data_IF_557287921718
#
_entry.id   IF_557287921718
#
_cell.length_a   1.000
_cell.length_b   1.000
_cell.length_c   1.000
_cell.angle_alpha   90.00
_cell.angle_beta   90.00
_cell.angle_gamma   90.00
#
_symmetry.space_group_name_H-M   'P 1'
#
loop_
_entity.id
_entity.type
_entity.pdbx_description
1 polymer ?
#
# COMPACT_ATOMS: atom_id res chain seq x y z
N UNK A 1 32.42 36.08 37.29
CA UNK A 1 30.97 35.13 37.11
C UNK A 1 31.15 35.13 35.83
N UNK A 2 30.96 33.78 35.31
CA UNK A 2 30.84 32.86 34.08
C UNK A 2 29.69 32.48 33.80
N UNK A 3 28.28 33.34 33.11
CA UNK A 3 27.19 32.28 33.15
C UNK A 3 27.29 31.15 31.71
N UNK A 4 26.91 30.30 32.74
CA UNK A 4 27.20 29.16 31.53
C UNK A 4 25.54 28.96 30.66
N UNK A 5 26.36 28.38 29.53
CA UNK A 5 24.77 28.66 28.31
C UNK A 5 24.20 27.37 28.29
N UNK A 6 23.03 27.06 28.87
CA UNK A 6 22.30 25.67 28.75
C UNK A 6 21.93 25.44 27.21
N UNK A 7 22.73 24.63 26.60
CA UNK A 7 21.88 24.33 25.13
C UNK A 7 21.11 23.27 25.46
N UNK A 8 20.21 24.01 24.44
CA UNK A 8 18.63 23.35 23.93
C UNK A 8 18.80 22.03 23.25
N UNK A 9 18.13 21.09 23.80
CA UNK A 9 18.09 20.09 23.67
C UNK A 9 17.90 19.81 22.00
N UNK A 10 18.71 18.80 20.85
CA UNK A 10 18.02 18.52 19.63
C UNK A 10 16.74 17.79 19.55
N UNK A 11 16.13 17.91 18.41
CA UNK A 11 14.54 18.08 18.06
C UNK A 11 14.69 16.21 17.78
N UNK A 12 13.74 15.59 17.91
CA UNK A 12 13.35 14.09 18.28
C UNK A 12 14.03 13.64 17.30
N UNK A 13 15.00 12.59 17.57
CA UNK A 13 15.85 11.69 17.02
C UNK A 13 14.64 10.20 16.15
N UNK A 14 14.90 11.03 15.28
CA UNK A 14 13.71 9.55 14.17
C UNK A 14 14.45 8.39 14.67
N UNK A 15 14.08 7.27 14.61
CA UNK A 15 14.00 5.52 14.70
C UNK A 15 15.71 5.08 14.50
N UNK A 16 15.99 5.03 15.35
CA UNK A 16 17.51 4.39 15.33
C UNK A 16 17.35 2.92 14.90
N UNK A 17 18.34 2.58 13.76
CA UNK A 17 18.45 0.70 13.18
C UNK A 17 18.16 -0.17 14.41
N UNK A 18 18.67 0.03 15.40
CA UNK A 18 18.02 -0.25 16.87
C UNK A 18 16.52 -1.39 16.81
N UNK A 19 15.49 0.14 17.11
CA UNK A 19 14.38 -0.03 16.62
C UNK A 19 13.74 -0.71 15.46
N UNK A 20 14.00 -0.55 14.21
CA UNK A 20 13.87 -1.77 13.02
C UNK A 20 14.00 -3.02 12.94
N UNK A 21 14.51 -3.59 14.01
CA UNK A 21 14.62 -4.93 14.64
C UNK A 21 13.59 -5.51 15.43
N UNK A 22 12.92 -4.51 16.35
CA UNK A 22 12.34 -5.16 17.42
C UNK A 22 10.55 -4.70 16.42
N UNK A 23 10.40 -4.17 15.26
CA UNK A 23 9.10 -4.08 14.79
C UNK A 23 8.91 -5.46 14.08
N UNK A 24 10.27 -6.15 13.92
CA UNK A 24 10.10 -7.23 12.81
C UNK A 24 9.52 -8.42 13.10
N UNK A 25 9.45 -8.31 14.91
CA UNK A 25 8.58 -9.65 15.41
C UNK A 25 7.35 -9.27 15.69
N UNK A 26 6.55 -8.64 14.77
CA UNK A 26 5.24 -9.03 14.75
C UNK A 26 4.74 -9.90 13.43
N UNK A 27 5.38 -10.15 12.31
CA UNK A 27 4.99 -11.14 11.49
C UNK A 27 5.84 -12.12 11.69
N UNK A 28 5.06 -13.88 11.42
CA UNK A 28 4.01 -13.44 10.55
C UNK A 28 2.60 -13.31 12.02
N UNK A 29 2.29 -13.41 13.26
CA UNK A 29 1.21 -12.96 13.93
C UNK A 29 0.16 -12.07 13.27
N UNK A 30 -1.05 -12.16 13.55
CA UNK A 30 -2.33 -11.89 13.03
C UNK A 30 -2.53 -11.98 11.69
N UNK A 31 -1.48 -13.01 10.73
CA UNK A 31 -2.16 -13.53 9.84
C UNK A 31 -2.31 -14.21 9.39
N UNK A 32 -3.00 -15.15 8.78
CA UNK A 32 -3.71 -16.38 8.08
C UNK A 32 -2.69 -17.50 8.45
N UNK A 33 -3.06 -18.64 9.50
CA UNK A 33 -2.25 -19.73 9.96
C UNK A 33 -1.62 -18.90 11.35
N UNK A 34 -1.50 -17.88 11.78
CA UNK A 34 -0.37 -17.72 12.75
C UNK A 34 -1.80 -16.35 13.55
N UNK A 35 -2.54 -16.64 13.99
CA UNK A 35 -3.95 -16.03 14.69
C UNK A 35 -3.68 -16.85 16.08
N UNK A 36 -3.98 -15.71 17.16
CA UNK A 36 -4.31 -16.11 18.94
C UNK A 36 -5.88 -16.54 18.69
N UNK A 37 -6.14 -17.49 19.58
CA UNK A 37 -7.27 -17.39 19.82
C UNK A 37 -8.50 -16.77 19.61
N UNK A 38 -8.31 -15.68 20.67
CA UNK A 38 -9.69 -14.12 20.37
C UNK A 38 -8.96 -13.59 19.14
N UNK A 39 -8.34 -13.84 18.26
CA UNK A 39 -8.16 -13.31 16.88
C UNK A 39 -8.86 -14.33 16.07
N UNK A 40 -9.24 -15.42 16.23
CA UNK A 40 -9.86 -16.41 15.22
C UNK A 40 -11.10 -16.52 15.54
N UNK A 41 -11.29 -16.04 16.87
CA UNK A 41 -12.86 -15.63 17.60
C UNK A 41 -12.99 -14.28 16.98
N UNK A 42 -12.64 -13.19 16.58
CA UNK A 42 -12.97 -12.04 16.23
C UNK A 42 -13.13 -12.05 14.48
N UNK A 43 -12.54 -13.19 14.11
CA UNK A 43 -12.04 -13.27 12.57
C UNK A 43 -13.98 -14.12 11.97
N UNK A 44 -14.14 -15.24 13.14
CA UNK A 44 -15.56 -15.56 13.14
C UNK A 44 -16.70 -14.72 13.05
N UNK A 45 -16.57 -13.97 14.06
CA UNK A 45 -17.73 -12.83 14.65
C UNK A 45 -17.64 -11.47 13.77
N UNK A 46 -16.92 -11.49 12.88
CA UNK A 46 -16.87 -10.62 11.96
C UNK A 46 -17.21 -10.93 10.76
N UNK A 47 -17.09 -12.41 10.22
CA UNK A 47 -17.59 -13.11 8.88
C UNK A 47 -19.07 -13.35 9.18
N UNK A 48 -19.59 -13.92 10.19
CA UNK A 48 -21.57 -13.64 10.94
C UNK A 48 -21.90 -11.89 10.82
N UNK A 49 -21.11 -11.28 11.46
CA UNK A 49 -21.41 -9.84 10.85
C UNK A 49 -21.82 -9.55 9.80
N UNK A 50 -20.79 -9.72 8.72
CA UNK A 50 -20.77 -9.63 7.34
C UNK A 50 -21.94 -10.49 6.67
N UNK A 51 -22.02 -11.27 6.79
CA UNK A 51 -23.17 -12.62 6.11
C UNK A 51 -24.44 -11.65 6.88
N UNK A 52 -24.92 -11.53 8.33
CA UNK A 52 -26.40 -10.48 8.34
C UNK A 52 -25.81 -9.64 7.32
N UNK A 53 -25.57 -9.06 7.28
CA UNK A 53 -24.90 -7.34 6.50
C UNK A 53 -25.80 -7.79 5.11
N UNK A 54 -25.23 -8.99 4.87
CA UNK A 54 -25.08 -9.29 3.34
C UNK A 54 -23.77 -8.76 2.14
N UNK A 55 -23.00 -8.49 3.04
CA UNK A 55 -21.59 -8.00 2.51
C UNK A 55 -20.45 -8.84 2.06
N UNK A 56 -20.70 -10.27 3.01
CA UNK A 56 -20.07 -11.22 2.51
C UNK A 56 -20.82 -12.57 2.35
N UNK A 57 -20.32 -13.79 1.51
CA UNK A 57 -20.80 -14.92 1.22
C UNK A 57 -20.06 -16.09 1.31
N UNK A 58 -20.44 -17.49 2.33
CA UNK A 58 -19.29 -18.08 2.55
C UNK A 58 -18.84 -18.87 1.62
N UNK A 59 -19.23 -19.15 0.37
CA UNK A 59 -18.96 -20.24 -0.87
C UNK A 59 -18.99 -21.18 -0.77
N UNK A 60 -18.50 -22.54 -1.40
CA UNK A 60 -17.26 -22.22 -2.21
C UNK A 60 -17.60 -21.95 -3.66
N UNK A 61 -16.34 -20.71 -4.11
CA UNK A 61 -15.22 -19.86 -3.28
C UNK A 61 -16.49 -18.55 -2.47
N UNK A 62 -15.92 -18.64 -1.34
CA UNK A 62 -16.06 -17.24 -0.51
C UNK A 62 -16.02 -16.08 -1.27
N UNK A 63 -17.00 -15.07 -1.05
CA UNK A 63 -16.97 -14.10 -1.94
C UNK A 63 -15.70 -12.61 -1.69
N UNK A 64 -15.15 -13.24 -0.57
CA UNK A 64 -13.17 -12.72 -0.10
C UNK A 64 -13.31 -13.63 1.14
N UNK A 65 -11.65 -13.74 0.69
CA UNK A 65 -11.09 -14.95 1.72
C UNK A 65 -10.62 -14.16 2.80
N UNK A 66 -10.04 -15.09 3.69
CA UNK A 66 -9.93 -14.89 4.89
C UNK A 66 -8.72 -14.11 5.13
N UNK A 67 -7.88 -13.89 4.50
CA UNK A 67 -6.59 -13.26 4.37
C UNK A 67 -7.12 -11.61 4.06
N UNK A 68 -7.99 -11.37 2.66
CA UNK A 68 -8.64 -10.00 2.68
C UNK A 68 -9.30 -9.44 4.30
N UNK A 69 -10.44 -10.53 4.97
CA UNK A 69 -10.90 -9.91 6.21
C UNK A 69 -10.20 -9.63 7.01
N UNK A 70 -9.22 -10.56 7.33
CA UNK A 70 -8.03 -10.19 8.09
C UNK A 70 -7.09 -8.94 8.09
N UNK A 71 -7.13 -8.38 6.98
CA UNK A 71 -6.35 -7.42 6.34
C UNK A 71 -7.50 -6.02 7.49
N UNK A 72 -8.88 -6.17 7.60
CA UNK A 72 -9.76 -5.16 8.15
C UNK A 72 -9.81 -5.07 9.42
N UNK A 73 -9.35 -6.53 9.96
CA UNK A 73 -9.32 -6.47 11.46
C UNK A 73 -7.77 -6.03 12.24
N UNK A 74 -6.79 -6.43 11.48
CA UNK A 74 -5.85 -5.95 11.49
C UNK A 74 -5.53 -4.32 11.58
N UNK A 75 -6.08 -3.48 10.63
CA UNK A 75 -6.46 -2.62 10.80
C UNK A 75 -7.33 -1.45 11.57
N UNK A 76 -8.40 -2.35 12.40
CA UNK A 76 -9.43 -2.10 13.04
C UNK A 76 -9.00 -2.39 14.87
N UNK A 77 -7.22 -3.40 14.77
CA UNK A 77 -7.08 -3.89 15.92
C UNK A 77 -7.74 -4.77 16.53
N UNK A 78 -8.78 -5.36 15.72
CA UNK A 78 -9.48 -6.46 16.12
C UNK A 78 -10.82 -6.40 16.48
N UNK A 79 -10.89 -4.74 16.54
CA UNK A 79 -12.33 -4.13 16.71
C UNK A 79 -13.57 -4.36 15.62
N UNK A 80 -14.55 -5.74 15.93
CA UNK A 80 -15.10 -6.37 14.52
C UNK A 80 -16.08 -5.08 14.45
N UNK A 81 -16.51 -4.45 14.97
CA UNK A 81 -17.64 -3.23 14.63
C UNK A 81 -16.97 -2.07 14.03
N UNK A 82 -15.64 -1.75 14.17
CA UNK A 82 -14.87 -0.65 13.29
C UNK A 82 -14.62 -1.54 12.17
N UNK A 83 -14.03 -2.91 12.20
CA UNK A 83 -13.72 -3.41 10.60
C UNK A 83 -14.74 -3.68 9.89
N UNK A 84 -16.13 -3.98 10.37
CA UNK A 84 -17.31 -4.01 9.78
C UNK A 84 -17.76 -2.40 9.05
N UNK A 85 -17.59 -1.47 9.63
CA UNK A 85 -17.84 -0.40 9.15
C UNK A 85 -17.03 0.17 8.16
N UNK A 86 -15.66 -0.07 7.91
CA UNK A 86 -14.81 0.26 7.29
C UNK A 86 -15.26 -1.09 5.54
N UNK A 87 -15.22 -1.78 5.71
CA UNK A 87 -15.27 -3.08 4.79
C UNK A 87 -16.64 -2.68 4.30
N UNK A 88 -17.56 -2.29 4.63
CA UNK A 88 -18.90 -1.59 4.18
C UNK A 88 -18.74 -0.67 3.70
N UNK A 89 -17.75 0.45 3.99
CA UNK A 89 -17.68 1.32 3.15
C UNK A 89 -16.68 1.71 1.90
N UNK A 90 -16.11 0.42 1.95
CA UNK A 90 -15.03 0.10 1.03
C UNK A 90 -15.69 -0.63 -0.01
N UNK A 91 -16.60 -1.71 0.06
CA UNK A 91 -17.60 -2.36 -0.44
C UNK A 91 -18.61 -1.25 -1.60
N UNK A 92 -19.38 -0.14 -0.86
CA UNK A 92 -20.25 0.67 -1.26
C UNK A 92 -19.23 1.93 -2.50
N UNK A 93 -17.68 2.23 -2.06
CA UNK A 93 -17.55 2.67 -2.63
C UNK A 93 -17.09 2.22 -4.02
N UNK A 94 -15.98 0.72 -3.89
CA UNK A 94 -16.19 -0.11 -4.98
C UNK A 94 -17.09 -0.20 -6.17
N UNK A 95 -18.19 -0.37 -5.43
CA UNK A 95 -20.02 -0.46 -6.34
C UNK A 95 -19.86 0.85 -7.39
N UNK A 96 -19.65 1.53 -5.94
CA UNK A 96 -20.21 3.32 -6.45
C UNK A 96 -19.23 3.43 -7.89
N UNK A 97 -18.26 2.87 -7.75
CA UNK A 97 -16.77 3.04 -8.91
C UNK A 97 -16.54 2.19 -9.92
N UNK A 98 -17.35 0.85 -10.00
CA UNK A 98 -17.10 -0.15 -10.52
C UNK A 98 -16.12 -0.86 -10.68
N UNK A 99 -15.38 -1.04 -9.44
CA UNK A 99 -13.46 -1.18 -9.41
C UNK A 99 -13.20 -2.61 -10.30
N UNK A 100 -14.58 -3.29 -10.30
CA UNK A 100 -13.51 -4.34 -10.92
C UNK A 100 -13.92 -4.53 -12.17
N UNK A 101 -15.17 -3.19 -12.97
CA UNK A 101 -15.35 -3.31 -13.97
C UNK A 101 -14.53 -2.30 -15.04
N UNK A 102 -13.93 -1.49 -13.83
CA UNK A 102 -12.26 -0.50 -13.78
C UNK A 102 -11.33 -1.35 -14.19
N UNK A 103 -10.70 -2.29 -13.88
CA UNK A 103 -9.51 -3.09 -13.51
C UNK A 103 -9.48 -3.96 -14.98
N UNK A 104 -10.89 -4.60 -14.84
CA UNK A 104 -10.96 -5.64 -16.73
C UNK A 104 -11.20 -4.99 -17.45
N UNK A 105 -11.09 -3.73 -17.69
CA UNK A 105 -11.58 -2.64 -19.10
C UNK A 105 -11.14 -1.91 -18.96
N UNK A 106 -9.82 -1.17 -17.55
CA UNK A 106 -8.80 -0.15 -18.09
C UNK A 106 -8.34 -0.30 -19.68
N UNK A 107 -7.88 0.77 -20.25
CA UNK A 107 -7.44 1.14 -21.38
C UNK A 107 -5.89 0.30 -21.03
N UNK A 108 -5.24 -0.55 -22.05
CA UNK A 108 -4.03 -0.42 -21.02
C UNK A 108 -3.00 0.60 -21.46
N UNK A 109 -3.20 1.76 -22.14
CA UNK A 109 -2.41 2.84 -21.96
C UNK A 109 -2.50 3.53 -21.02
N UNK A 110 -4.08 3.73 -20.53
CA UNK A 110 -3.93 4.56 -18.76
C UNK A 110 -3.33 3.78 -18.10
N UNK A 111 -3.27 2.58 -17.88
CA UNK A 111 -2.89 1.49 -16.93
C UNK A 111 -1.61 1.98 -17.10
N UNK A 112 -0.59 1.44 -18.29
CA UNK A 112 0.26 1.58 -18.24
C UNK A 112 1.22 3.30 -17.75
N UNK A 113 0.30 4.35 -18.44
CA UNK A 113 0.67 5.68 -18.27
C UNK A 113 0.55 6.00 -16.19
N UNK A 114 -0.51 5.44 -15.71
CA UNK A 114 -0.34 5.40 -14.15
C UNK A 114 0.55 4.47 -13.68
N UNK A 115 1.21 3.28 -13.98
CA UNK A 115 2.32 2.57 -13.40
C UNK A 115 3.34 2.91 -13.61
N UNK A 116 3.65 4.12 -14.58
CA UNK A 116 4.90 5.16 -14.47
C UNK A 116 5.22 6.14 -14.11
N UNK A 117 3.64 6.47 -13.39
CA UNK A 117 3.73 7.60 -12.29
C UNK A 117 3.74 7.40 -11.04
N UNK A 118 3.36 6.29 -10.73
CA UNK A 118 3.45 5.88 -9.34
C UNK A 118 4.04 4.56 -8.60
N UNK A 119 4.22 3.96 -7.37
CA UNK A 119 5.04 3.02 -7.12
C UNK A 119 5.05 1.83 -8.16
N UNK A 120 6.37 1.34 -8.44
CA UNK A 120 6.38 0.00 -9.28
C UNK A 120 6.85 -1.23 -8.39
N UNK A 121 6.34 -2.08 -9.29
CA UNK A 121 6.89 -3.49 -8.57
C UNK A 121 8.31 -4.25 -9.33
N UNK A 122 9.16 -4.02 -8.70
CA UNK A 122 10.56 -4.27 -9.21
C UNK A 122 11.04 -5.84 -9.73
N UNK A 123 9.96 -6.32 -9.86
CA UNK A 123 10.00 -8.14 -10.28
C UNK A 123 10.18 -8.56 -9.26
N UNK A 124 10.84 -8.01 -7.92
CA UNK A 124 11.74 -8.50 -7.24
C UNK A 124 11.04 -8.35 -5.75
N UNK A 125 11.87 -9.36 -4.50
CA UNK A 125 10.95 -9.27 -3.41
C UNK A 125 11.91 -9.42 -2.42
N UNK A 126 11.68 -8.73 -1.22
CA UNK A 126 11.93 -8.56 0.41
C UNK A 126 12.79 -10.22 0.95
N UNK A 127 13.83 -9.75 2.08
CA UNK A 127 13.58 -11.79 2.33
C UNK A 127 12.41 -12.20 2.90
N UNK A 128 11.51 -11.45 3.31
CA UNK A 128 10.29 -12.74 3.83
C UNK A 128 9.41 -13.03 2.96
N UNK A 129 9.78 -12.33 0.94
CA UNK A 129 9.23 -12.88 0.08
C UNK A 129 8.04 -11.75 -0.06
N UNK A 130 7.63 -10.62 0.29
CA UNK A 130 7.15 -9.34 0.09
C UNK A 130 7.25 -8.90 -0.87
N UNK A 131 6.47 -8.23 -1.75
CA UNK A 131 6.77 -7.69 -3.48
C UNK A 131 7.63 -6.48 -2.86
N UNK A 132 8.46 -6.03 -3.62
CA UNK A 132 9.66 -4.53 -3.52
C UNK A 132 8.89 -3.93 -4.28
N UNK A 133 8.81 -2.48 -4.06
CA UNK A 133 8.31 -1.43 -4.57
C UNK A 133 9.57 -0.59 -4.41
N UNK A 134 9.39 0.17 -5.74
CA UNK A 134 10.29 1.91 -5.78
C UNK A 134 9.56 2.90 -6.14
N UNK A 135 9.33 3.82 -6.03
CA UNK A 135 8.57 4.88 -6.33
C UNK A 135 9.61 6.85 -6.34
N UNK A 136 10.07 6.46 -7.59
CA UNK A 136 10.69 8.32 -7.23
C UNK A 136 9.40 9.43 -7.70
N UNK A 137 9.45 9.94 -6.52
CA UNK A 137 8.38 11.49 -6.40
C UNK A 137 8.56 12.35 -7.77
N UNK A 138 10.57 12.24 -7.33
CA UNK A 138 10.78 13.79 -8.16
C UNK A 138 9.81 13.55 -9.98
N UNK A 139 9.24 12.52 -10.34
CA UNK A 139 9.07 12.22 -11.61
C UNK A 139 7.60 13.01 -11.53
N UNK A 140 7.10 13.20 -10.41
CA UNK A 140 5.83 13.82 -10.27
C UNK A 140 5.92 15.38 -9.93
N UNK A 141 6.02 15.91 -11.32
CA UNK A 141 5.84 17.59 -11.29
C UNK A 141 4.44 18.19 -11.74
N UNK A 142 3.73 19.43 -11.22
CA UNK A 142 2.94 19.67 -11.37
C UNK A 142 2.04 19.65 -12.34
N UNK A 143 2.87 19.73 -13.91
CA UNK A 143 2.66 19.57 -14.99
C UNK A 143 2.14 17.85 -15.51
N UNK A 144 2.87 17.43 -15.13
CA UNK A 144 2.65 15.57 -15.40
C UNK A 144 1.46 15.34 -14.41
N UNK A 145 1.22 15.65 -13.47
CA UNK A 145 0.03 15.21 -12.90
C UNK A 145 -1.26 16.17 -13.32
N UNK A 146 -0.91 17.38 -13.67
CA UNK A 146 -2.23 18.31 -14.05
C UNK A 146 -2.40 17.37 -15.87
N UNK A 147 -1.54 17.45 -16.45
CA UNK A 147 -1.83 16.48 -17.47
C UNK A 147 -2.30 15.02 -17.85
N UNK A 148 -2.04 13.84 -16.81
CA UNK A 148 -2.67 13.02 -15.90
C UNK A 148 -3.88 13.00 -15.78
N UNK A 149 -4.36 14.11 -14.83
CA UNK A 149 -5.67 14.54 -14.09
C UNK A 149 -6.64 14.67 -15.16
N UNK A 150 -6.17 15.32 -16.68
CA UNK A 150 -6.83 15.87 -17.73
C UNK A 150 -7.10 14.54 -18.60
N UNK A 151 -6.32 13.79 -18.82
CA UNK A 151 -6.35 12.47 -19.29
C UNK A 151 -7.46 11.81 -18.70
N UNK A 152 -7.47 11.66 -17.55
CA UNK A 152 -8.26 10.75 -16.58
C UNK A 152 -9.60 11.65 -16.59
N UNK A 153 -9.85 12.85 -16.72
CA UNK A 153 -11.21 13.42 -16.86
C UNK A 153 -12.18 13.22 -18.35
N UNK A 154 -11.11 13.23 -19.87
CA UNK A 154 -11.57 13.22 -20.72
C UNK A 154 -11.40 12.04 -21.68
N UNK A 155 -11.19 10.65 -20.57
CA UNK A 155 -11.21 9.36 -21.24
C UNK A 155 -12.26 9.03 -21.09
N UNK A 156 -12.49 7.84 -21.86
CA UNK A 156 -13.28 6.64 -21.91
C UNK A 156 -12.15 5.07 -21.42
N UNK A 157 -11.33 5.41 -20.81
CA UNK A 157 -10.71 4.33 -20.22
C UNK A 157 -10.89 2.83 -19.98
N UNK A 158 -12.71 3.08 -19.57
CA UNK A 158 -12.53 1.63 -18.77
C UNK A 158 -14.38 1.96 -19.33
N UNK A 159 -14.99 0.52 -19.49
CA UNK A 159 -16.54 0.39 -19.74
C UNK A 159 -17.02 0.53 -17.80
N UNK A 160 -16.28 1.38 -16.34
CA UNK A 160 -17.03 0.96 -15.79
C UNK A 160 -17.93 2.29 -15.75
N UNK A 161 -18.88 2.46 -14.89
CA UNK A 161 -19.87 3.70 -14.72
C UNK A 161 -19.36 3.67 -13.05
N UNK A 162 -19.07 5.30 -12.97
CA UNK A 162 -18.78 5.91 -11.77
C UNK A 162 -19.85 6.85 -11.42
N UNK A 163 -19.66 7.12 -9.77
CA UNK A 163 -20.80 7.93 -9.18
C UNK A 163 -19.65 9.15 -9.13
N UNK A 164 -18.72 9.34 -9.86
CA UNK A 164 -18.43 10.83 -10.27
C UNK A 164 -17.74 10.99 -8.66
N UNK A 165 -17.60 11.35 -7.82
CA UNK A 165 -17.00 11.45 -6.77
C UNK A 165 -15.63 11.85 -6.10
N UNK A 166 -15.04 10.42 -6.79
CA UNK A 166 -13.29 9.44 -6.78
C UNK A 166 -13.38 10.24 -7.93
N UNK A 167 -12.12 11.25 -7.96
CA UNK A 167 -11.23 12.06 -9.18
C UNK A 167 -10.82 10.81 -10.63
N UNK A 168 -10.89 10.61 -11.71
CA UNK A 168 -10.73 9.53 -12.24
C UNK A 168 -8.91 9.31 -12.61
N UNK A 169 -8.04 10.10 -12.20
CA UNK A 169 -6.68 9.80 -12.18
C UNK A 169 -6.60 8.90 -10.76
N UNK A 170 -7.60 9.24 -9.89
CA UNK A 170 -7.24 8.35 -8.73
C UNK A 170 -7.67 6.99 -8.94
N UNK A 171 -9.01 6.93 -9.53
CA UNK A 171 -9.29 5.87 -10.04
C UNK A 171 -8.53 4.57 -10.02
N UNK A 172 -7.95 5.43 -11.79
CA UNK A 172 -6.58 4.91 -12.43
C UNK A 172 -5.70 4.46 -11.64
N UNK A 173 -5.36 5.32 -10.35
CA UNK A 173 -4.41 4.55 -9.40
C UNK A 173 -4.92 3.54 -8.67
N UNK A 174 -6.04 3.92 -8.46
CA UNK A 174 -6.17 2.34 -7.81
C UNK A 174 -6.55 0.81 -8.69
N UNK A 175 -6.35 1.07 -10.10
CA UNK A 175 -6.23 -0.01 -10.87
C UNK A 175 -4.88 -0.89 -10.49
N UNK A 176 -4.05 -0.18 -9.84
CA UNK A 176 -2.53 -0.45 -9.82
C UNK A 176 -2.49 -1.38 -7.97
N UNK A 177 -3.59 -0.83 -6.77
CA UNK A 177 -3.74 -1.54 -6.14
C UNK A 177 -4.63 -2.74 -6.14
N UNK A 178 -5.85 -2.61 -7.59
CA UNK A 178 -5.76 -4.18 -7.71
C UNK A 178 -4.70 -4.99 -8.28
N UNK A 179 -3.99 -4.70 -9.12
CA UNK A 179 -2.84 -5.66 -9.45
C UNK A 179 -2.21 -5.41 -8.05
N UNK A 180 -1.51 -5.10 -7.13
CA UNK A 180 -0.96 -5.45 -5.84
C UNK A 180 -1.88 -6.81 -5.02
N UNK A 181 -2.91 -6.35 -5.23
CA UNK A 181 -4.07 -7.19 -4.52
C UNK A 181 -4.24 -9.05 -5.40
N UNK A 182 -4.41 -8.86 -6.63
CA UNK A 182 -4.66 -9.57 -7.41
C UNK A 182 -3.50 -10.05 -8.14
N UNK A 183 -2.85 -9.81 -8.70
CA UNK A 183 -1.51 -10.68 -9.05
C UNK A 183 -0.38 -10.70 -7.94
N UNK A 184 0.26 -9.22 -7.81
CA UNK A 184 1.67 -9.94 -7.09
C UNK A 184 1.69 -10.25 -5.42
N UNK A 185 0.65 -9.79 -4.79
CA UNK A 185 0.37 -11.01 -3.39
C UNK A 185 0.25 -12.04 -3.96
N UNK A 186 -0.74 -12.62 -4.63
CA UNK A 186 -1.03 -14.11 -4.78
C UNK A 186 0.36 -14.44 -5.76
N UNK A 187 1.02 -13.80 -6.36
CA UNK A 187 2.12 -14.78 -7.12
C UNK A 187 3.35 -14.89 -5.84
N UNK A 188 3.88 -13.75 -5.48
CA UNK A 188 4.49 -13.99 -4.21
C UNK A 188 3.96 -15.02 -2.87
N UNK A 189 3.00 -15.37 -3.19
CA UNK A 189 2.18 -16.22 -2.19
C UNK A 189 2.61 -17.46 -2.72
N UNK A 190 2.89 -17.66 -3.80
CA UNK A 190 3.01 -19.08 -4.36
C UNK A 190 4.50 -19.65 -4.51
N UNK A 191 5.44 -18.46 -4.24
CA UNK A 191 7.24 -18.52 -4.19
C UNK A 191 7.38 -19.08 -2.93
N UNK A 192 7.50 -20.35 -2.64
CA UNK A 192 7.79 -20.56 -1.28
C UNK A 192 9.01 -20.50 -0.58
N UNK A 193 10.04 -20.47 -1.27
CA UNK A 193 11.28 -19.85 -1.26
C UNK A 193 11.84 -19.16 -0.21
N UNK A 194 10.60 -18.58 0.96
CA UNK A 194 10.69 -17.69 1.93
C UNK A 194 10.38 -18.08 3.24
N UNK A 195 10.54 -17.20 4.41
CA UNK A 195 10.94 -17.43 6.07
C UNK A 195 9.79 -18.20 6.10
N UNK A 196 8.06 -17.71 5.48
CA UNK A 196 7.09 -18.17 6.18
C UNK A 196 6.41 -18.44 5.07
N UNK A 197 6.47 -19.81 4.30
CA UNK A 197 6.01 -20.35 2.90
C UNK A 197 4.25 -20.48 3.33
N UNK A 198 4.11 -20.84 4.65
CA UNK A 198 2.18 -21.32 5.14
C UNK A 198 1.99 -19.80 5.26
N UNK A 199 2.52 -18.78 5.39
CA UNK A 199 1.45 -17.42 5.49
C UNK A 199 1.39 -16.55 4.27
N UNK A 200 0.03 -16.29 3.61
CA UNK A 200 -0.47 -15.84 2.39
C UNK A 200 0.73 -14.14 2.25
N UNK A 201 0.78 -13.92 1.30
CA UNK A 201 1.76 -12.28 1.15
C UNK A 201 0.52 -11.49 1.04
N UNK A 202 0.62 -10.48 1.78
CA UNK A 202 -0.69 -9.51 1.76
C UNK A 202 -0.55 -7.69 1.68
N UNK A 203 0.83 -7.50 1.81
CA UNK A 203 1.57 -6.15 1.69
C UNK A 203 2.66 -6.17 0.74
N UNK A 204 2.97 -5.09 0.78
CA UNK A 204 4.52 -4.78 -0.13
C UNK A 204 5.18 -3.94 0.80
N UNK A 205 6.63 -3.91 0.36
CA UNK A 205 7.96 -2.98 0.79
C UNK A 205 8.14 -2.08 -0.21
N UNK A 206 8.59 -0.90 0.07
CA UNK A 206 8.09 -0.10 -0.84
C UNK A 206 9.97 0.97 -0.14
N UNK A 207 10.55 1.58 -1.16
CA UNK A 207 11.74 2.40 -1.16
C UNK A 207 10.82 3.73 -2.27
N UNK A 208 10.27 4.82 -0.99
CA UNK A 208 10.20 5.65 -1.59
C UNK A 208 11.63 7.04 -1.89
N UNK A 209 11.83 7.03 -3.32
CA UNK A 209 13.28 8.27 -3.66
C UNK A 209 12.63 9.71 -3.74
N UNK A 210 12.90 10.10 -2.62
CA UNK A 210 12.49 12.11 -2.08
C UNK A 210 13.71 12.68 -2.55
N UNK A 211 14.73 12.16 -3.57
CA UNK A 211 15.89 12.68 -4.16
C UNK A 211 15.70 13.87 -5.38
N UNK A 212 15.84 15.28 -4.55
CA UNK A 212 15.80 16.33 -5.54
C UNK A 212 14.00 16.94 -5.88
N UNK A 213 13.46 16.35 -4.86
CA UNK A 213 12.16 16.97 -4.33
C UNK A 213 12.39 18.29 -3.82
N UNK A 214 11.73 19.51 -4.64
CA UNK A 214 12.12 21.29 -3.89
C UNK A 214 10.41 21.20 -2.76
N UNK A 215 10.32 22.18 -2.22
CA UNK A 215 9.54 22.77 -1.36
C UNK A 215 8.42 23.15 -2.06
N UNK A 216 8.90 23.74 -3.00
CA UNK A 216 7.80 24.08 -4.31
C UNK A 216 7.10 23.04 -4.97
N UNK A 217 7.43 21.19 -5.75
CA UNK A 217 6.92 20.83 -5.80
C UNK A 217 6.49 20.17 -4.38
N UNK A 218 6.75 19.78 -3.50
CA UNK A 218 6.10 18.97 -2.26
C UNK A 218 4.79 20.05 -2.13
N UNK A 219 4.64 21.05 -2.10
CA UNK A 219 3.63 22.11 -1.93
C UNK A 219 2.19 21.41 -2.88
N UNK A 220 2.81 21.66 -4.27
CA UNK A 220 2.11 21.43 -5.09
C UNK A 220 1.20 19.96 -5.52
N UNK A 221 2.25 18.93 -5.02
CA UNK A 221 1.63 17.82 -4.95
C UNK A 221 0.60 17.32 -3.51
N UNK A 222 0.82 17.99 -2.46
CA UNK A 222 0.42 17.93 -0.94
C UNK A 222 -1.16 17.72 -1.28
N UNK A 223 -2.13 18.22 -2.06
CA UNK A 223 -3.51 17.76 -2.41
C UNK A 223 -3.38 16.22 -2.62
N UNK A 224 -2.58 16.05 -3.57
CA UNK A 224 -3.13 14.83 -4.46
C UNK A 224 -2.46 13.70 -3.85
N UNK A 225 -1.22 13.94 -2.99
CA UNK A 225 -0.82 12.60 -1.83
C UNK A 225 -1.85 12.56 -0.92
N UNK A 226 -2.31 13.78 0.09
CA UNK A 226 -2.91 13.49 0.81
C UNK A 226 -4.15 12.54 0.44
N UNK A 227 -5.01 12.95 -1.08
CA UNK A 227 -6.27 12.56 -1.15
C UNK A 227 -5.89 10.87 -1.59
N UNK A 228 -4.61 10.70 -1.92
CA UNK A 228 -4.24 9.19 -2.41
C UNK A 228 -3.85 8.06 -1.22
N UNK A 229 -3.49 8.74 -0.30
CA UNK A 229 -3.34 7.92 0.80
C UNK A 229 -4.49 7.70 1.77
N UNK A 230 -5.12 8.90 1.34
CA UNK A 230 -6.81 8.40 2.47
C UNK A 230 -7.32 7.75 1.76
N UNK A 231 -7.94 7.54 0.47
CA UNK A 231 -8.49 6.79 0.03
C UNK A 231 -8.06 5.26 -0.32
N UNK A 232 -6.30 5.32 -0.30
CA UNK A 232 -5.26 3.73 -0.21
C UNK A 232 -5.79 3.56 0.96
N UNK A 233 -5.55 4.39 2.56
CA UNK A 233 -6.00 3.87 4.03
C UNK A 233 -7.75 3.19 4.19
N UNK A 234 -8.26 3.93 3.35
CA UNK A 234 -10.04 3.32 3.72
C UNK A 234 -10.20 2.62 3.06
N UNK A 235 -9.50 1.92 1.92
CA UNK A 235 -10.24 1.22 0.79
C UNK A 235 -9.19 -0.32 0.47
N UNK A 236 -8.04 0.02 0.80
CA UNK A 236 -6.75 -0.95 0.94
C UNK A 236 -6.15 -0.71 2.08
N UNK A 237 -6.54 -1.15 3.31
CA UNK A 237 -5.74 -1.37 4.50
C UNK A 237 -4.92 -2.03 4.37
N UNK A 238 -3.52 -2.37 5.29
CA UNK A 238 -2.68 -3.62 6.18
C UNK A 238 -2.48 -3.82 4.27
N UNK A 239 -2.08 -3.06 3.09
CA UNK A 239 -1.28 -3.58 2.04
C UNK A 239 0.14 -2.77 2.19
N UNK A 240 0.48 -2.15 2.76
CA UNK A 240 2.03 -1.50 3.23
C UNK A 240 2.94 -2.24 4.72
N UNK A 241 3.94 -3.27 4.38
CA UNK A 241 4.63 -3.51 5.37
C UNK A 241 5.70 -2.35 6.50
N UNK A 242 6.68 -2.04 5.19
CA UNK A 242 7.63 -0.81 5.32
C UNK A 242 7.75 0.19 4.36
N UNK A 243 8.19 1.10 4.08
CA UNK A 243 8.41 2.32 4.00
C UNK A 243 9.78 3.15 3.76
N UNK A 244 10.79 2.88 3.61
CA UNK A 244 12.24 3.17 3.48
C UNK A 244 11.87 4.65 2.36
N UNK A 245 11.76 5.80 3.31
CA UNK A 245 12.13 7.26 2.56
C UNK A 245 13.46 7.19 2.47
N UNK A 246 14.13 7.53 1.04
CA UNK A 246 15.71 7.77 0.70
C UNK A 246 15.53 9.31 0.02
N UNK A 247 16.91 10.31 0.06
CA UNK A 247 17.38 10.89 -0.26
C UNK A 247 16.18 12.65 -0.01
N UNK A 248 15.96 12.28 1.49
CA UNK A 248 15.32 13.06 1.85
C UNK A 248 16.30 14.62 2.52
N UNK A 249 15.22 16.07 1.64
CA UNK A 249 16.13 17.52 1.52
C UNK A 249 15.84 17.36 2.98
N UNK A 250 16.72 18.65 3.55
CA UNK A 250 16.92 19.19 4.59
C UNK A 250 15.46 19.79 5.01
N UNK A 251 14.66 20.47 4.54
CA UNK A 251 13.29 21.06 4.84
C UNK A 251 12.54 19.77 5.28
N UNK A 252 12.75 18.61 4.73
CA UNK A 252 11.78 17.43 4.91
C UNK A 252 11.47 16.97 6.47
N UNK A 253 12.40 17.18 7.36
CA UNK A 253 12.02 16.97 8.92
C UNK A 253 10.87 18.14 9.63
N UNK A 254 10.89 18.97 8.81
CA UNK A 254 9.66 20.25 9.21
C UNK A 254 8.41 19.46 8.37
N UNK A 255 8.63 18.64 7.08
CA UNK A 255 7.25 18.47 6.57
C UNK A 255 6.99 17.18 6.60
N UNK A 256 7.47 16.42 7.29
CA UNK A 256 7.72 14.59 8.00
C UNK A 256 6.74 15.14 9.13
N UNK A 257 6.27 16.38 9.58
CA UNK A 257 6.01 16.79 10.59
C UNK A 257 3.99 16.55 10.65
N UNK A 258 3.87 16.83 9.38
CA UNK A 258 3.08 17.29 8.81
C UNK A 258 2.36 16.12 7.75
N UNK A 259 3.05 15.61 7.48
CA UNK A 259 2.94 14.66 5.88
C UNK A 259 2.84 13.28 7.08
N UNK A 260 2.79 12.84 8.26
CA UNK A 260 2.80 11.40 8.94
C UNK A 260 1.10 11.93 9.55
N UNK A 261 0.70 13.18 9.79
CA UNK A 261 -0.70 12.88 10.04
C UNK A 261 -2.01 12.64 8.66
N UNK A 262 -1.02 12.44 7.75
CA UNK A 262 -2.36 11.76 6.85
C UNK A 262 -2.43 10.35 6.69
N UNK A 263 -1.52 9.87 7.47
CA UNK A 263 -1.28 8.33 7.68
C UNK A 263 -2.06 7.87 9.60
N UNK A 264 -2.62 6.85 9.47
CA UNK A 264 -2.74 6.11 10.77
C UNK A 264 -1.51 6.23 11.86
N UNK A 265 -1.41 6.03 12.87
CA UNK A 265 -0.17 6.10 13.76
C UNK A 265 0.25 4.16 13.60
N UNK A 266 -0.12 3.54 13.04
CA UNK A 266 0.42 1.79 12.41
C UNK A 266 1.10 2.04 11.35
N UNK A 267 0.62 2.75 10.04
CA UNK A 267 1.22 3.39 8.77
C UNK A 267 2.47 4.30 9.16
N UNK A 268 2.00 5.04 10.30
CA UNK A 268 3.52 5.95 10.87
C UNK A 268 4.66 5.00 11.22
N UNK A 269 4.18 4.22 11.77
CA UNK A 269 5.41 3.27 12.65
C UNK A 269 6.35 2.14 11.32
N UNK A 270 5.59 1.93 10.40
CA UNK A 270 6.15 1.20 9.34
C UNK A 270 7.30 2.50 8.34
N UNK A 271 7.45 3.62 8.63
CA UNK A 271 8.24 4.30 7.70
C UNK A 271 9.28 4.73 8.03
N UNK A 272 10.39 4.18 7.67
CA UNK A 272 11.58 4.32 7.83
C UNK A 272 12.57 5.55 7.04
N UNK A 273 12.81 7.05 7.76
CA UNK A 273 13.61 7.91 6.97
C UNK A 273 15.21 7.93 6.66
N UNK A 274 15.92 7.56 5.97
CA UNK A 274 17.05 7.27 6.01
C UNK A 274 17.97 8.43 5.89
N UNK A 275 18.89 8.21 6.30
CA UNK A 275 19.81 9.16 5.86
C UNK A 275 20.97 8.35 5.08
N UNK A 276 22.12 9.29 4.11
CA UNK A 276 22.50 8.63 3.32
C UNK A 276 23.54 7.50 3.40
N UNK A 277 23.88 7.95 4.77
CA UNK A 277 24.89 6.36 5.28
C UNK A 277 24.02 5.42 5.96
N UNK A 278 22.94 5.27 5.87
CA UNK A 278 22.04 4.42 6.63
C UNK A 278 20.98 3.52 5.50
N UNK A 279 21.26 4.26 4.08
CA UNK A 279 20.75 3.53 2.73
C UNK A 279 20.95 1.94 2.65
N UNK A 280 22.00 1.83 2.71
CA UNK A 280 22.99 0.49 2.33
C UNK A 280 22.54 -0.39 3.27
N UNK A 281 23.28 -0.17 4.66
CA UNK A 281 22.84 -1.59 5.49
C UNK A 281 21.78 -1.42 5.87
N UNK A 282 20.34 -0.70 6.06
CA UNK A 282 19.24 -0.77 6.53
C UNK A 282 18.31 -1.61 5.46
N UNK A 283 18.40 -1.11 4.17
CA UNK A 283 18.21 -1.67 3.03
C UNK A 283 18.34 -3.33 3.27
N UNK A 284 19.77 -3.49 2.74
CA UNK A 284 20.50 -4.94 3.05
C UNK A 284 19.94 -5.60 3.87
N UNK A 285 19.48 -4.80 5.78
CA UNK A 285 18.69 -5.99 6.61
C UNK A 285 17.52 -6.61 6.17
N UNK A 286 16.74 -6.46 5.11
CA UNK A 286 15.43 -6.48 4.73
C UNK A 286 15.35 -6.97 3.61
N UNK A 287 16.62 -6.71 2.34
CA UNK A 287 15.97 -6.79 0.85
C UNK A 287 17.34 -7.83 1.21
N UNK A 288 17.51 -8.71 0.35
CA UNK A 288 18.68 -9.46 -0.70
C UNK A 288 19.80 -8.21 -1.54
N UNK A 289 20.66 -7.90 -1.58
CA UNK A 289 21.56 -6.87 -2.47
C UNK A 289 21.64 -7.62 -3.54
N UNK A 290 20.77 -8.65 -4.26
CA UNK A 290 20.29 -8.54 -5.76
C UNK A 290 19.18 -8.31 -5.67
N UNK A 291 18.80 -8.26 -4.56
CA UNK A 291 17.04 -7.69 -5.48
C UNK A 291 16.76 -5.77 -5.07
N UNK A 292 17.38 -5.35 -4.42
CA UNK A 292 18.02 -4.09 -3.88
C UNK A 292 18.66 -3.31 -5.47
N UNK A 293 17.77 -2.25 -6.17
CA UNK A 293 18.09 -1.23 -7.41
C UNK A 293 19.94 -0.88 -6.85
N UNK A 294 20.47 -0.88 -7.82
CA UNK A 294 22.31 -0.49 -8.30
C UNK A 294 21.81 0.73 -7.43
N UNK A 295 21.10 1.56 -7.79
CA UNK A 295 20.60 2.76 -7.13
C UNK A 295 20.67 3.06 -6.20
N UNK A 296 20.75 2.36 -5.58
CA UNK A 296 20.35 2.43 -3.77
C UNK A 296 21.44 1.28 -2.91
N UNK A 297 22.35 1.11 -3.61
CA UNK A 297 23.67 0.82 -3.14
C UNK A 297 23.41 -0.90 -3.53
N UNK A 298 22.22 -1.65 -4.21
CA UNK A 298 22.16 -2.74 -3.85
C UNK A 298 22.95 -3.19 -5.88
N UNK A 299 22.39 -4.79 -6.21
CA UNK A 299 23.06 -5.34 -7.64
C UNK A 299 21.97 -5.37 -8.58
N UNK A 300 20.76 -4.62 -8.52
CA UNK A 300 19.77 -5.16 -9.20
C UNK A 300 19.58 -3.82 -10.24
N UNK A 301 19.57 -4.64 -11.55
CA UNK A 301 20.03 -3.35 -12.58
C UNK A 301 18.73 -2.69 -13.03
N UNK A 302 17.62 -2.29 -12.36
CA UNK A 302 16.15 -1.98 -12.24
C UNK A 302 16.77 -0.42 -12.11
N UNK A 303 15.86 0.20 -13.50
CA UNK A 303 15.53 1.90 -13.41
C UNK A 303 14.01 2.03 -13.60
N UNK A 304 13.69 3.08 -12.77
CA UNK A 304 12.22 3.39 -12.34
C UNK A 304 11.41 3.64 -14.11
N UNK A 305 10.36 3.72 -14.00
CA UNK A 305 9.86 2.92 -15.67
C UNK A 305 9.68 2.20 -16.66
N UNK A 306 10.75 1.24 -16.36
CA UNK A 306 10.85 0.14 -16.83
C UNK A 306 9.71 -1.27 -16.37
N UNK A 307 9.15 -2.27 -16.80
CA UNK A 307 8.89 -3.67 -16.17
C UNK A 307 9.85 -4.51 -15.18
N UNK A 308 9.17 -5.07 -14.53
CA UNK A 308 9.77 -5.90 -13.23
C UNK A 308 10.54 -6.72 -14.16
N UNK A 309 11.73 -6.55 -13.07
CA UNK A 309 12.76 -7.60 -13.72
C UNK A 309 12.99 -9.29 -12.91
N UNK A 310 12.69 -10.28 -14.13
CA UNK A 310 12.18 -11.78 -13.38
C UNK A 310 13.16 -12.03 -12.23
N UNK A 311 12.42 -12.49 -11.32
CA UNK A 311 12.90 -13.07 -10.02
C UNK A 311 13.58 -14.36 -10.23
N UNK A 312 15.13 -14.91 -10.08
CA UNK A 312 15.80 -16.24 -9.95
C UNK A 312 14.18 -17.25 -9.41
N UNK A 313 13.67 -17.34 -8.46
CA UNK A 313 12.48 -18.25 -8.30
C UNK A 313 11.78 -18.33 -9.11
N UNK A 314 11.58 -17.56 -10.35
CA UNK A 314 10.44 -17.76 -11.14
C UNK A 314 10.82 -19.28 -11.99
N UNK A 315 12.07 -19.36 -12.12
CA UNK A 315 12.96 -20.16 -13.02
C UNK A 315 12.36 -21.66 -12.27
N UNK A 316 11.76 -22.32 -13.55
CA UNK A 316 11.38 -23.56 -13.34
C UNK A 316 9.72 -23.74 -12.60
N UNK A 317 9.58 -22.68 -12.09
CA UNK A 317 8.03 -22.29 -11.54
C UNK A 317 7.09 -21.87 -12.31
N UNK A 318 7.44 -20.90 -12.94
CA UNK A 318 6.67 -19.92 -14.06
C UNK A 318 6.82 -20.82 -15.52
N UNK A 319 5.61 -21.65 -16.27
CA UNK A 319 5.64 -21.71 -17.39
C UNK A 319 4.64 -21.27 -18.24
N UNK A 320 5.90 -20.14 -18.64
CA UNK A 320 5.79 -18.79 -19.67
C UNK A 320 4.64 -19.46 -21.28
N UNK A 321 3.54 -18.84 -21.41
CA UNK A 321 2.96 -19.06 -22.91
C UNK A 321 3.82 -18.68 -24.26
N UNK A 322 3.25 -18.88 -25.00
CA UNK A 322 4.24 -18.42 -26.38
C UNK A 322 3.94 -16.96 -26.62
N UNK A 323 5.47 -16.73 -26.72
CA UNK A 323 5.91 -14.72 -26.41
C UNK A 323 5.88 -14.05 -25.69
N UNK A 324 5.72 -14.68 -24.33
CA UNK A 324 6.20 -14.00 -22.47
C UNK A 324 7.56 -14.96 -22.56
N UNK A 325 8.27 -14.16 -21.82
CA UNK A 325 9.74 -14.34 -21.01
C UNK A 325 9.49 -13.44 -19.31
N UNK A 326 8.50 -12.76 -19.31
CA UNK A 326 8.37 -12.00 -18.09
C UNK A 326 6.53 -11.03 -18.14
N UNK A 327 6.47 -10.57 -17.05
CA UNK A 327 4.85 -9.96 -16.79
C UNK A 327 5.09 -8.82 -17.74
N UNK A 328 4.22 -8.78 -18.67
CA UNK A 328 3.83 -7.62 -19.40
C UNK A 328 3.28 -6.42 -18.81
N UNK A 329 3.06 -5.16 -18.56
CA UNK A 329 2.49 -4.38 -18.13
C UNK A 329 1.12 -4.64 -18.66
N UNK A 330 -0.33 -4.07 -18.13
CA UNK A 330 -1.50 -4.27 -17.82
C UNK A 330 -1.86 -4.90 -16.55
N UNK A 331 -3.52 -4.79 -16.46
CA UNK A 331 -4.26 -5.60 -15.27
C UNK A 331 -3.89 -7.29 -15.23
N UNK A 332 -3.02 -7.17 -14.38
CA UNK A 332 -3.12 -9.07 -14.26
C UNK A 332 -3.43 -9.29 -12.58
N UNK A 333 -4.17 -10.85 -13.09
CA UNK A 333 -4.60 -11.86 -12.17
C UNK A 333 -4.55 -13.30 -12.62
N UNK A 334 -4.47 -14.47 -11.15
CA UNK A 334 -4.67 -15.31 -11.21
C UNK A 334 -6.09 -16.02 -11.19
N UNK A 335 -6.11 -17.40 -12.10
CA UNK A 335 -7.32 -17.86 -11.88
C UNK A 335 -7.22 -19.30 -11.99
N UNK A 336 -8.28 -20.46 -11.36
CA UNK A 336 -7.99 -21.50 -11.35
C UNK A 336 -7.45 -22.28 -13.15
N UNK A 337 -6.72 -23.00 -13.09
CA UNK A 337 -6.93 -23.90 -14.69
C UNK A 337 -8.08 -25.15 -14.26
N UNK A 338 -9.16 -25.04 -14.42
CA UNK A 338 -10.01 -26.07 -14.57
C UNK A 338 -9.59 -27.61 -15.02
N UNK A 339 -9.43 -28.51 -13.23
CA UNK A 339 -9.21 -29.83 -13.33
C UNK A 339 -7.80 -30.01 -13.43
N UNK A 340 -6.90 -28.83 -13.19
CA UNK A 340 -5.51 -28.59 -12.83
C UNK A 340 -5.21 -28.33 -11.14
N UNK A 341 -3.85 -28.95 -10.89
CA UNK A 341 -3.63 -28.04 -9.16
C UNK A 341 -2.46 -26.89 -10.05
N UNK A 342 -3.40 -25.98 -10.59
CA UNK A 342 -2.55 -24.57 -11.60
C UNK A 342 -3.43 -23.41 -11.39
N UNK A 343 -2.34 -22.28 -11.15
CA UNK A 343 -2.87 -21.39 -11.45
C UNK A 343 -2.31 -20.50 -12.45
N UNK A 344 -3.26 -19.81 -13.59
CA UNK A 344 -3.16 -19.31 -14.44
C UNK A 344 -3.07 -17.64 -14.76
N UNK A 345 -1.83 -16.95 -14.89
CA UNK A 345 -1.77 -15.80 -14.76
C UNK A 345 -2.62 -14.75 -16.03
N UNK A 346 -3.58 -13.88 -15.99
CA UNK A 346 -4.40 -13.26 -16.75
C UNK A 346 -4.32 -12.13 -17.18
N UNK A 347 -4.20 -11.48 -18.21
CA UNK A 347 -3.97 -9.98 -18.74
C UNK A 347 -5.06 -9.69 -19.29
N UNK A 348 -5.21 -8.41 -18.84
CA UNK A 348 -6.82 -8.44 -18.76
C UNK A 348 -6.66 -6.23 -19.02
N UNK A 349 -7.80 -6.18 -19.64
CA UNK A 349 -7.87 -4.42 -20.14
C UNK A 349 -8.83 -4.06 -21.23
N UNK A 350 -8.39 -3.23 -21.87
CA UNK A 350 -8.73 -2.76 -23.50
C UNK A 350 -7.88 -1.94 -24.12
N UNK A 351 -7.82 -2.26 -25.26
CA UNK A 351 -6.92 -2.09 -26.66
C UNK A 351 -7.47 -1.11 -27.59
N UNK A 352 -7.72 0.39 -27.72
CA UNK A 352 -8.30 1.18 -28.59
C UNK A 352 -10.15 0.37 -28.89
N UNK A 353 -10.37 0.23 -27.05
CA UNK A 353 -11.86 0.39 -26.78
C UNK A 353 -12.31 -1.50 -26.95
N UNK A 354 -11.37 -2.38 -27.36
CA UNK A 354 -11.71 -3.98 -27.43
C UNK A 354 -10.87 -4.63 -26.31
N UNK A 355 -11.77 -5.37 -25.85
CA UNK A 355 -11.27 -6.02 -24.64
C UNK A 355 -10.25 -7.10 -24.98
N UNK A 356 -9.27 -6.89 -24.26
CA UNK A 356 -8.14 -7.89 -24.08
C UNK A 356 -8.62 -8.73 -22.66
N UNK A 357 -8.18 -10.58 -22.92
CA UNK A 357 -7.81 -11.14 -22.46
C UNK A 357 -6.75 -12.27 -22.82
N UNK A 358 -5.68 -12.66 -22.31
CA UNK A 358 -4.88 -12.68 -22.43
C UNK A 358 -3.94 -14.07 -21.67
N UNK A 359 -3.82 -15.49 -21.42
CA UNK A 359 -3.02 -16.02 -20.63
C UNK A 359 -1.93 -15.61 -20.82
N UNK A 360 -0.58 -14.97 -19.74
CA UNK A 360 0.49 -15.18 -20.07
C UNK A 360 1.46 -15.88 -19.60
N UNK A 361 1.31 -16.98 -18.38
CA UNK A 361 1.84 -17.82 -18.36
C UNK A 361 1.12 -19.07 -16.77
N UNK A 362 1.54 -20.15 -16.35
CA UNK A 362 1.07 -20.64 -15.45
C UNK A 362 1.87 -21.00 -14.57
N UNK A 363 1.21 -21.66 -13.30
CA UNK A 363 2.19 -22.08 -12.47
C UNK A 363 1.71 -23.09 -11.51
N UNK A 364 2.17 -24.00 -10.65
CA UNK A 364 1.72 -25.13 -9.71
C UNK A 364 1.64 -24.18 -8.76
N UNK A 365 -0.17 -24.19 -8.05
CA UNK A 365 -0.66 -23.97 -6.82
C UNK A 365 0.08 -24.28 -5.68
N UNK A 366 1.68 -23.80 -5.28
CA UNK A 366 2.07 -24.23 -4.20
C UNK A 366 1.36 -23.92 -2.59
N UNK A 367 0.77 -22.76 -2.52
CA UNK A 367 -0.10 -22.88 -1.35
C UNK A 367 -1.88 -22.62 -2.17
N UNK A 368 -2.53 -22.60 -0.57
CA UNK A 368 -3.56 -22.93 -0.59
C UNK A 368 -4.62 -22.38 1.02
N UNK A 369 -5.39 -22.09 1.19
CA UNK A 369 -6.08 -21.85 2.31
C UNK A 369 -6.11 -23.34 3.07
N UNK A 370 -5.99 -23.18 4.37
CA UNK A 370 -5.93 -24.14 5.07
C UNK A 370 -7.56 -24.64 5.33
N UNK A 371 -7.74 -25.76 5.16
CA UNK A 371 -8.85 -26.62 4.40
C UNK A 371 -9.40 -26.60 6.29
N UNK A 372 -10.91 -25.90 6.71
CA UNK A 372 -11.47 -25.71 7.65
C UNK A 372 -11.71 -27.30 8.34
N UNK A 373 -11.43 -28.50 8.77
CA UNK A 373 -11.94 -29.16 8.84
C UNK A 373 -13.47 -29.52 9.48
N UNK A 374 -14.21 -30.04 8.61
CA UNK A 374 -15.80 -30.16 9.43
C UNK A 374 -16.14 -31.20 10.26
N UNK A 375 -15.46 -31.66 11.13
CA UNK A 375 -15.74 -32.45 11.92
C UNK A 375 -15.27 -32.72 13.19
N UNK A 376 -15.65 -31.16 14.06
CA UNK A 376 -15.45 -31.14 15.24
C UNK A 376 -17.09 -30.63 15.52
N UNK A 377 -18.06 -30.97 15.38
CA UNK A 377 -19.33 -31.32 15.90
C UNK A 377 -20.23 -32.01 16.12
N UNK A 378 -19.14 -33.46 16.76
CA UNK A 378 -20.02 -34.61 17.33
C UNK A 378 -18.60 -34.80 18.41
N UNK A 379 -19.52 -34.05 19.25
CA UNK A 379 -19.11 -34.59 20.84
C UNK A 379 -19.70 -36.04 21.30
N UNK A 380 -19.13 -36.49 21.77
CA UNK A 380 -19.26 -38.02 22.45
C UNK A 380 -18.64 -37.52 24.09
N UNK A 381 -19.82 -37.53 24.61
CA UNK A 381 -19.07 -37.91 25.63
C UNK A 381 -18.69 -38.94 26.65
N UNK A 382 -17.25 -39.00 27.10
CA UNK A 382 -17.03 -39.83 27.96
C UNK A 382 -16.13 -39.32 29.04
N UNK A 383 -16.83 -39.31 30.06
CA UNK A 383 -16.36 -39.28 31.88
C UNK A 383 -15.04 -40.23 32.07
N UNK A 384 -14.35 -39.24 32.95
CA UNK A 384 -13.54 -39.97 34.18
C UNK A 384 -12.47 -39.52 34.01
N UNK A 385 -11.91 -39.03 35.33
CA UNK A 385 -12.07 -38.52 36.66
C UNK A 385 -10.74 -37.78 36.81
N UNK A 386 -10.94 -37.45 38.06
CA UNK A 386 -10.52 -36.24 38.99
C UNK A 386 -8.77 -36.70 39.25
N UNK A 387 -7.85 -35.58 39.39
CA UNK A 387 -6.81 -34.99 40.12
C UNK A 387 -6.43 -34.14 40.19
N UNK A 388 -6.39 -33.79 41.28
CA UNK A 388 -6.44 -32.03 42.52
C UNK A 388 -4.76 -32.03 42.59
N UNK A 389 -4.69 -30.95 42.20
CA UNK A 389 -3.87 -30.19 43.23
C UNK A 389 -4.13 -28.54 43.11
N UNK A 390 -4.08 -28.49 44.19
CA UNK A 390 -4.35 -26.79 44.85
C UNK A 390 -3.07 -25.94 45.14
N UNK A 391 -3.47 -24.60 44.38
CA UNK A 391 -1.97 -23.72 44.72
C UNK A 391 -2.76 -22.22 44.24
N UNK A 392 -3.32 -22.17 45.70
CA UNK A 392 -4.21 -20.14 45.55
C UNK A 392 -3.11 -19.66 45.58
N UNK A 393 -2.77 -18.22 44.93
CA UNK A 393 -2.56 -16.76 45.54
C UNK A 393 -3.31 -15.58 44.50
N UNK A 394 -3.77 -15.10 46.12
CA UNK A 394 -4.77 -14.00 45.88
C UNK A 394 -3.38 -13.15 45.63
N UNK A 395 -4.11 -12.28 44.77
CA UNK A 395 -3.72 -10.30 45.29
C UNK A 395 -4.22 -9.52 44.09
N UNK A 396 -5.47 -8.87 44.55
CA UNK A 396 -5.83 -7.56 44.71
C UNK A 396 -5.98 -6.74 43.15
N UNK A 397 -6.97 -6.74 43.22
CA UNK A 397 -7.92 -5.31 42.78
C UNK A 397 -7.27 -3.78 42.92
N UNK A 398 -7.10 -3.19 41.86
CA UNK A 398 -7.16 -1.89 41.88
C UNK A 398 -7.76 -1.18 40.42
N UNK A 399 -9.08 -0.97 40.33
CA UNK A 399 -9.69 -0.03 39.58
C UNK A 399 -8.97 1.06 39.19
N UNK A 400 -8.64 1.76 37.98
CA UNK A 400 -8.74 2.83 37.48
C UNK A 400 -8.92 2.96 36.14
N UNK A 401 -10.15 4.39 36.04
CA UNK A 401 -10.99 4.35 34.76
C UNK A 401 -10.49 4.81 33.66
N UNK A 402 -11.17 4.50 32.75
CA UNK A 402 -11.39 4.04 31.15
C UNK A 402 -12.14 5.83 31.08
N UNK A 403 -11.61 7.02 30.48
CA UNK A 403 -11.91 8.26 29.74
C UNK A 403 -11.88 7.71 28.65
N UNK A 404 -13.11 7.16 28.10
CA UNK A 404 -13.53 7.24 26.63
C UNK A 404 -13.33 8.96 25.96
N UNK A 405 -12.56 8.89 24.88
CA UNK A 405 -12.52 10.27 24.19
C UNK A 405 -13.17 9.85 22.85
N UNK A 406 -14.41 10.42 22.51
CA UNK A 406 -15.02 10.74 21.32
C UNK A 406 -14.21 10.84 20.77
N UNK A 407 -14.23 10.81 19.66
CA UNK A 407 -13.81 11.71 18.32
C UNK A 407 -15.00 12.33 16.84
N UNK A 408 -15.79 13.03 17.23
CA UNK A 408 -16.42 13.04 16.63
C UNK A 408 -16.03 13.79 15.60
N UNK A 409 -16.01 13.43 14.23
CA UNK A 409 -15.69 14.29 12.47
C UNK A 409 -16.61 14.94 11.97
N UNK A 410 -16.20 16.25 13.11
CA UNK A 410 -16.73 17.79 12.72
C UNK A 410 -15.58 18.83 13.59
N UNK A 411 -14.78 19.54 13.02
CA UNK A 411 -14.23 20.55 13.03
C UNK A 411 -13.06 20.81 11.90
N UNK A 412 -13.13 20.99 11.09
CA UNK A 412 -12.53 21.75 10.11
C UNK A 412 -12.44 23.76 10.18
N UNK A 413 -11.68 24.08 11.73
CA UNK A 413 -11.54 25.23 11.36
C UNK A 413 -10.51 25.96 11.05
N UNK A 414 -10.26 26.29 10.00
CA UNK A 414 -9.58 27.10 9.39
C UNK A 414 -8.35 28.19 10.19
N UNK A 415 -7.29 27.95 10.68
CA UNK A 415 -6.03 28.35 11.79
C UNK A 415 -5.37 28.48 10.42
N UNK A 416 -5.41 30.04 10.13
CA UNK A 416 -4.13 30.87 9.71
C UNK A 416 -2.63 30.86 10.80
N UNK A 417 -2.13 29.82 10.23
CA UNK A 417 -0.85 30.01 11.31
C UNK A 417 0.75 29.35 10.15
N UNK A 418 0.50 28.62 9.49
CA UNK A 418 1.94 27.96 9.44
C UNK A 418 2.28 28.74 7.62
N UNK A 419 1.33 29.24 7.01
CA UNK A 419 2.09 29.99 5.55
C UNK A 419 2.69 31.33 5.59
N UNK A 420 2.65 32.05 6.79
CA UNK A 420 3.93 32.93 7.25
C UNK A 420 5.02 32.43 7.58
N UNK A 421 5.27 31.32 8.26
CA UNK A 421 6.61 31.02 8.57
C UNK A 421 6.84 30.07 7.35
N UNK A 422 6.56 29.84 6.86
CA UNK A 422 7.50 29.35 5.03
C UNK A 422 7.17 29.85 4.13
N UNK A 423 6.72 31.73 4.09
CA UNK A 423 7.17 32.12 3.23
C UNK A 423 8.26 33.04 3.75
N UNK A 424 8.45 32.93 4.88
CA UNK A 424 10.19 33.62 5.19
C UNK A 424 11.30 32.56 4.99
N UNK A 425 11.14 31.19 4.87
CA UNK A 425 12.27 30.47 4.98
C UNK A 425 12.09 30.16 2.82
N UNK A 426 11.16 30.82 2.17
CA UNK A 426 11.26 30.62 0.73
C UNK A 426 12.41 31.86 0.31
N UNK A 427 12.36 33.09 0.80
CA UNK A 427 12.75 34.10 0.63
C UNK A 427 14.64 34.52 1.35
N UNK A 428 15.46 32.87 1.41
CA UNK A 428 16.66 32.97 2.31
C UNK A 428 17.48 32.02 0.58
N UNK A 429 17.22 31.56 -0.20
CA UNK A 429 17.87 31.01 -1.32
C UNK A 429 18.16 31.96 -2.45
N UNK A 430 19.00 32.25 -2.31
CA UNK A 430 20.08 32.78 -3.22
C UNK A 430 19.66 33.31 -4.91
N UNK A 431 19.58 35.05 -4.63
CA UNK A 431 19.71 36.08 -5.31
C UNK A 431 20.82 35.67 -6.74
N UNK A 432 20.04 34.98 -7.87
CA UNK A 432 20.86 34.98 -9.25
C UNK A 432 19.85 35.50 -10.15
N UNK A 433 20.34 36.79 -10.64
CA UNK A 433 19.78 37.98 -11.56
C UNK A 433 20.02 37.55 -13.02
N UNK A 434 18.75 37.21 -13.89
CA UNK A 434 18.67 36.98 -14.60
C UNK A 434 17.88 37.47 -15.84
N UNK A 435 17.80 39.01 -16.43
CA UNK A 435 17.32 39.87 -16.97
C UNK A 435 16.39 39.60 -17.95
N UNK A 436 14.55 40.04 -17.52
CA UNK A 436 13.71 39.20 -18.77
C UNK A 436 13.79 40.39 -19.37
N UNK A 437 13.22 40.27 -20.95
CA UNK A 437 13.33 40.93 -21.94
C UNK A 437 11.76 41.72 -22.03
N UNK A 438 11.69 42.83 -21.64
CA UNK A 438 10.02 43.80 -21.72
C UNK A 438 9.58 43.34 -23.36
N UNK A 439 8.48 42.86 -22.95
CA UNK A 439 7.58 42.59 -24.43
C UNK A 439 6.22 44.07 -24.29
N UNK A 440 6.72 44.39 -24.84
CA UNK A 440 5.34 45.54 -25.52
C UNK A 440 4.18 44.77 -25.99
N UNK A 441 3.41 45.44 -25.79
CA UNK A 441 1.81 45.02 -26.36
C UNK A 441 1.66 45.53 -27.51
N UNK A 442 0.81 44.81 -28.37
CA UNK A 442 0.49 44.68 -29.49
C UNK A 442 -0.84 44.86 -29.20
N UNK A 443 -1.80 46.42 -30.14
CA UNK A 443 -3.22 46.26 -30.39
C UNK A 443 -3.79 45.75 -31.26
N UNK A 444 -5.16 45.40 -30.51
CA UNK A 444 -6.03 44.67 -30.98
C UNK A 444 -6.93 44.98 -32.57
N UNK A 445 -6.71 44.06 -33.68
CA UNK A 445 -7.11 44.65 -34.75
C UNK A 445 -8.61 43.77 -35.30
N UNK A 446 -9.10 45.07 -35.30
CA UNK A 446 -10.82 44.76 -35.63
C UNK A 446 -11.42 44.33 -36.76
N UNK A 447 -12.36 43.45 -36.37
CA UNK A 447 -12.84 42.83 -37.40
C UNK A 447 -13.70 43.60 -38.49
N UNK A 448 -13.74 43.42 -39.78
CA UNK A 448 -15.06 44.06 -40.56
C UNK A 448 -14.54 42.95 -42.32
N UNK A 449 -16.24 42.71 -42.14
CA UNK A 449 -16.61 41.65 -43.71
C UNK A 449 -15.85 40.18 -43.24
#
# INVERSE_FOLDING_TARGET
MTAEYEGSAPAGRVQSSSSASQQAGTFPNGHLGHLSAAQEEALERFKAALQDKKLWRPGPPPSHDDQTLLRYLRARRWIVDDALAQFKDTEEWRAANNIDTLYRTIELDAYEQSRRLYPQWTGRRDRRGIPLYVFEIRTLDSKTIANYEKQGANSTFSQAKTDGKTPPGLLRLFALYENLTRFNQPFCTQLTDREHPDVPVTMSTNIVDISGVGLKQFWNLKGHMQAASQLATAHYPETLDRIFIIGAPVFFSTVWGWVKRWFDPITVSKIFVLAPHEVKPTLEAFIEPRNIPKKYGGELDYTFGQLGIPDPAWEGVVRWEKGYSSFPSGPLLWEDVPGEDRLACVRLGAENGKLVREVICTLPRTWSPPEKNADESTGTDSSATASTNTAATTINDASEGTQTSEYTLDDATQTDGPAEAIEKLAIDDGDDKAKTPEVTPIPAATAAA
#
